data_IF_921707248356
#
_entry.id   IF_921707248356
#
_cell.length_a   1.000
_cell.length_b   1.000
_cell.length_c   1.000
_cell.angle_alpha   90.00
_cell.angle_beta   90.00
_cell.angle_gamma   90.00
#
_symmetry.space_group_name_H-M   'P 1'
#
loop_
_entity.id
_entity.type
_entity.pdbx_description
1 polymer ?
#
# COMPACT_ATOMS: atom_id res chain seq x y z
N UNK A 1 -17.40 -52.64 -40.52
CA UNK A 1 -18.02 -52.87 -39.82
C UNK A 1 -16.97 -52.54 -38.16
N UNK A 2 -17.37 -51.18 -37.78
CA UNK A 2 -16.37 -50.51 -36.45
C UNK A 2 -14.95 -49.89 -37.23
N UNK A 3 -14.71 -48.23 -36.75
CA UNK A 3 -15.23 -47.66 -35.62
C UNK A 3 -15.00 -46.31 -35.96
N UNK A 4 -16.32 -45.48 -35.40
CA UNK A 4 -16.07 -43.74 -35.38
C UNK A 4 -16.08 -43.71 -34.20
N UNK A 5 -15.25 -42.84 -34.07
CA UNK A 5 -15.09 -41.57 -33.03
C UNK A 5 -13.81 -41.61 -32.19
N UNK A 6 -13.73 -40.44 -31.66
CA UNK A 6 -12.60 -39.32 -30.77
C UNK A 6 -11.41 -39.42 -31.34
N UNK A 7 -10.99 -38.19 -32.48
CA UNK A 7 -10.54 -37.35 -31.76
C UNK A 7 -10.94 -35.65 -32.23
N UNK A 8 -11.88 -35.07 -32.63
CA UNK A 8 -12.11 -33.59 -33.23
C UNK A 8 -12.18 -32.91 -31.66
N UNK A 9 -12.21 -33.13 -31.18
CA UNK A 9 -11.98 -32.13 -30.03
C UNK A 9 -10.53 -31.07 -29.66
N UNK A 10 -9.90 -31.85 -30.55
CA UNK A 10 -8.50 -31.00 -29.88
C UNK A 10 -8.48 -29.53 -30.80
N UNK A 11 -8.98 -29.29 -32.00
CA UNK A 11 -9.31 -28.07 -32.92
C UNK A 11 -9.98 -26.93 -32.38
N UNK A 12 -11.02 -27.48 -31.81
CA UNK A 12 -12.26 -26.10 -31.46
C UNK A 12 -11.85 -25.84 -30.29
N UNK A 13 -11.44 -26.13 -28.84
CA UNK A 13 -10.65 -25.83 -27.65
C UNK A 13 -9.36 -24.49 -27.77
N UNK A 14 -8.83 -24.64 -28.58
CA UNK A 14 -7.28 -23.32 -28.83
C UNK A 14 -7.80 -22.37 -28.87
N UNK A 15 -8.82 -22.46 -30.55
CA UNK A 15 -9.12 -21.37 -30.92
C UNK A 15 -10.39 -20.60 -30.20
N UNK A 16 -11.33 -21.52 -29.17
CA UNK A 16 -11.81 -20.50 -28.24
C UNK A 16 -11.37 -19.94 -27.37
N UNK A 17 -9.87 -20.75 -26.81
CA UNK A 17 -9.30 -20.65 -25.32
C UNK A 17 -8.70 -18.77 -26.04
N UNK A 18 -8.36 -19.10 -27.28
CA UNK A 18 -7.14 -18.08 -27.94
C UNK A 18 -8.02 -16.35 -28.53
N UNK A 19 -9.19 -16.63 -28.06
CA UNK A 19 -10.25 -15.80 -28.45
C UNK A 19 -10.82 -15.51 -27.03
N UNK A 20 -10.64 -15.57 -25.69
CA UNK A 20 -11.18 -15.18 -24.69
C UNK A 20 -10.34 -14.85 -23.93
N UNK A 21 -10.47 -13.26 -23.84
CA UNK A 21 -9.46 -12.49 -22.80
C UNK A 21 -8.21 -11.91 -23.35
N UNK A 22 -8.13 -11.58 -24.42
CA UNK A 22 -7.65 -9.97 -25.34
C UNK A 22 -8.84 -8.85 -24.57
N UNK A 23 -9.36 -8.66 -23.49
CA UNK A 23 -10.00 -7.40 -23.05
C UNK A 23 -8.70 -6.67 -22.30
N UNK A 24 -7.64 -6.64 -23.06
CA UNK A 24 -7.63 -5.24 -23.17
C UNK A 24 -8.83 -4.38 -22.92
N UNK A 25 -9.66 -4.63 -21.62
CA UNK A 25 -10.02 -3.20 -21.21
C UNK A 25 -8.89 -2.22 -21.15
N UNK A 26 -9.03 -1.30 -22.53
CA UNK A 26 -8.95 0.47 -22.31
C UNK A 26 -9.43 0.43 -20.59
N UNK A 27 -8.77 0.50 -19.91
CA UNK A 27 -9.05 0.89 -18.47
C UNK A 27 -9.56 2.27 -18.25
N UNK A 28 -10.83 2.78 -18.46
CA UNK A 28 -11.53 3.97 -18.43
C UNK A 28 -10.56 4.23 -17.39
N UNK A 29 -9.80 5.47 -17.91
CA UNK A 29 -8.59 6.46 -17.48
C UNK A 29 -9.99 7.65 -16.87
N UNK A 30 -9.91 7.83 -15.59
CA UNK A 30 -10.89 8.78 -15.26
C UNK A 30 -10.07 9.81 -14.65
N UNK A 31 -10.13 10.81 -15.25
CA UNK A 31 -9.00 12.03 -15.07
C UNK A 31 -8.83 12.65 -13.30
N UNK A 32 -7.57 12.74 -12.98
CA UNK A 32 -7.33 13.10 -12.21
C UNK A 32 -7.31 14.44 -11.42
N UNK A 33 -8.36 15.04 -11.14
CA UNK A 33 -8.79 16.40 -10.76
C UNK A 33 -7.94 17.22 -9.61
N UNK A 34 -7.63 16.33 -8.37
CA UNK A 34 -6.81 16.80 -7.32
C UNK A 34 -6.31 15.19 -7.07
N UNK A 35 -5.25 15.72 -5.85
CA UNK A 35 -4.56 15.00 -4.78
C UNK A 35 -5.16 13.87 -3.99
N UNK A 36 -6.18 13.28 -3.82
CA UNK A 36 -6.75 12.38 -2.55
C UNK A 36 -5.89 12.85 -1.37
N UNK A 37 -6.54 12.30 -0.14
CA UNK A 37 -5.63 12.90 1.06
C UNK A 37 -5.18 11.26 1.32
N UNK A 38 -3.67 11.41 1.61
CA UNK A 38 -3.37 9.84 2.25
C UNK A 38 -3.06 9.65 3.67
N UNK A 39 -3.22 8.85 4.69
CA UNK A 39 -2.95 8.17 5.52
C UNK A 39 -2.16 7.05 5.41
N UNK A 40 -0.37 6.91 5.93
CA UNK A 40 0.33 6.08 5.60
C UNK A 40 0.29 5.60 7.16
N UNK A 41 -0.43 3.87 7.12
CA UNK A 41 0.01 3.70 8.74
C UNK A 41 0.74 2.37 8.71
N UNK A 42 1.74 2.26 9.53
CA UNK A 42 2.84 1.67 9.41
C UNK A 42 3.12 1.26 11.28
N UNK A 43 2.27 0.52 11.39
CA UNK A 43 2.47 -0.91 12.52
C UNK A 43 4.10 -1.69 12.33
N UNK A 44 4.71 -1.24 13.50
CA UNK A 44 6.07 -1.86 13.42
C UNK A 44 6.58 -2.20 14.48
N UNK A 45 7.43 -3.46 14.85
CA UNK A 45 8.02 -4.12 15.91
C UNK A 45 9.09 -4.80 15.41
N UNK A 46 10.37 -4.42 15.99
CA UNK A 46 11.85 -5.19 15.57
C UNK A 46 11.78 -4.88 13.75
N UNK A 47 11.98 -3.90 14.22
CA UNK A 47 12.40 -3.47 12.66
C UNK A 47 13.37 -2.76 11.95
N UNK A 48 14.35 -3.00 12.98
CA UNK A 48 15.46 -1.76 13.05
C UNK A 48 16.46 -2.00 11.83
N UNK A 49 16.35 -3.43 11.14
CA UNK A 49 17.20 -3.66 10.23
C UNK A 49 16.77 -2.49 8.90
N UNK A 50 14.93 -2.78 8.89
CA UNK A 50 13.75 -1.90 7.59
C UNK A 50 13.73 -0.41 7.76
N UNK A 51 13.52 0.18 8.70
CA UNK A 51 13.13 0.91 9.05
C UNK A 51 13.50 2.81 8.09
N UNK A 52 14.81 2.52 7.98
CA UNK A 52 15.37 2.92 6.85
C UNK A 52 14.88 3.27 5.44
N UNK A 53 15.11 1.80 5.60
CA UNK A 53 14.79 1.69 3.73
C UNK A 53 12.77 2.22 3.78
N UNK A 54 12.54 1.70 4.80
CA UNK A 54 10.76 2.09 4.66
C UNK A 54 10.35 3.30 5.37
N UNK A 55 11.07 4.09 6.10
CA UNK A 55 10.48 5.72 6.21
C UNK A 55 11.14 6.53 4.75
N UNK A 56 11.96 6.16 4.34
CA UNK A 56 12.89 7.06 2.74
C UNK A 56 11.76 6.53 1.91
N UNK A 57 11.24 5.41 2.02
CA UNK A 57 10.31 5.00 0.38
C UNK A 57 9.17 5.88 0.37
N UNK A 58 8.22 6.01 1.59
CA UNK A 58 7.77 7.40 2.65
C UNK A 58 7.43 8.65 1.79
N UNK A 59 8.83 8.82 1.88
CA UNK A 59 9.22 10.69 2.29
C UNK A 59 9.83 10.50 0.91
N UNK A 60 9.80 10.11 0.01
CA UNK A 60 10.48 9.92 -1.54
C UNK A 60 9.21 10.12 -1.84
N UNK A 61 8.00 9.57 -1.98
CA UNK A 61 6.70 9.77 -2.76
C UNK A 61 7.14 11.36 -3.61
N UNK A 62 6.47 11.20 -4.78
CA UNK A 62 6.17 12.54 -5.59
C UNK A 62 4.59 13.21 -5.31
N UNK A 63 4.15 12.97 -4.26
CA UNK A 63 3.02 13.11 -3.50
C UNK A 63 2.88 14.28 -2.71
N UNK A 64 1.89 15.01 -2.10
CA UNK A 64 2.04 15.92 -1.53
C UNK A 64 0.83 16.03 -0.19
N UNK A 65 -0.22 15.68 -0.81
CA UNK A 65 -1.03 15.44 0.13
C UNK A 65 -1.03 14.35 0.71
N UNK A 66 -0.19 13.72 1.47
CA UNK A 66 -0.26 12.89 2.58
C UNK A 66 0.31 12.85 4.11
N UNK A 67 0.04 12.29 4.80
CA UNK A 67 0.58 11.95 6.56
C UNK A 67 0.98 11.06 6.76
N UNK A 68 1.96 10.61 7.51
CA UNK A 68 2.37 9.09 8.23
C UNK A 68 2.01 9.34 9.25
N UNK A 69 1.30 7.82 9.80
CA UNK A 69 1.31 7.35 11.52
C UNK A 69 2.47 6.13 11.39
N UNK A 70 3.13 5.96 11.83
CA UNK A 70 4.56 5.26 12.28
C UNK A 70 4.02 4.78 13.66
N UNK A 71 3.97 3.33 13.99
CA UNK A 71 3.84 2.77 15.31
C UNK A 71 4.62 2.38 15.91
N UNK A 72 5.17 2.40 16.57
CA UNK A 72 6.38 1.57 17.31
C UNK A 72 5.47 0.69 17.99
N UNK A 73 5.48 -0.86 18.25
CA UNK A 73 4.47 -1.84 18.89
C UNK A 73 5.44 -2.46 20.01
N UNK A 74 6.27 -1.78 20.94
CA UNK A 74 7.00 -1.94 21.86
C UNK A 74 7.97 -2.42 21.59
N UNK A 75 8.94 -2.25 20.62
CA UNK A 75 9.98 -3.26 20.37
C UNK A 75 11.12 -3.03 20.77
N UNK A 76 11.85 -4.10 21.13
CA UNK A 76 13.32 -4.13 22.28
C UNK A 76 14.27 -4.49 21.21
N UNK A 77 14.29 -3.87 20.12
CA UNK A 77 15.65 -3.16 19.07
C UNK A 77 15.67 -2.09 19.01
N UNK A 78 16.68 -1.16 18.84
CA UNK A 78 16.39 -0.13 18.34
C UNK A 78 15.60 0.57 17.17
N UNK A 79 14.43 0.04 17.04
CA UNK A 79 13.84 0.51 15.75
C UNK A 79 13.05 1.71 15.98
N UNK A 80 12.35 2.12 17.53
CA UNK A 80 12.11 3.16 18.33
C UNK A 80 13.10 4.54 17.84
N UNK A 81 14.16 4.29 18.49
CA UNK A 81 15.16 5.18 18.38
C UNK A 81 15.73 5.35 17.05
N UNK A 82 15.74 4.40 15.98
CA UNK A 82 15.83 4.75 14.81
C UNK A 82 15.12 5.73 13.98
N UNK A 83 13.93 5.41 13.95
CA UNK A 83 12.40 6.12 13.40
C UNK A 83 12.14 7.59 14.03
N UNK A 84 12.83 8.19 15.45
CA UNK A 84 12.72 9.26 15.87
C UNK A 84 13.86 9.54 14.95
N UNK A 85 14.98 9.63 15.28
CA UNK A 85 16.18 9.96 14.44
C UNK A 85 15.99 10.10 12.95
N UNK A 86 15.62 9.58 12.07
CA UNK A 86 14.61 9.53 10.83
C UNK A 86 13.92 10.55 10.35
N UNK A 87 12.71 10.67 11.66
CA UNK A 87 11.78 11.55 11.01
C UNK A 87 11.98 13.30 11.77
N UNK A 88 12.95 13.26 12.35
CA UNK A 88 14.13 14.08 12.46
C UNK A 88 15.32 14.57 11.80
N UNK A 89 15.50 13.99 11.10
CA UNK A 89 16.29 14.19 9.80
C UNK A 89 15.76 14.94 8.47
N UNK A 90 15.12 14.09 8.41
CA UNK A 90 13.81 14.43 7.31
C UNK A 90 12.67 15.54 6.99
N UNK A 91 12.88 16.15 8.40
CA UNK A 91 12.29 17.44 9.05
C UNK A 91 10.52 17.30 8.32
N UNK A 92 10.25 15.99 8.56
CA UNK A 92 8.90 15.29 8.95
C UNK A 92 8.04 15.35 10.14
N UNK A 93 8.19 16.90 11.09
CA UNK A 93 7.26 17.07 11.91
C UNK A 93 6.18 17.68 11.76
N UNK A 94 5.81 18.14 10.25
CA UNK A 94 4.76 18.34 10.25
C UNK A 94 3.51 17.24 9.50
N UNK A 95 3.93 16.71 9.30
CA UNK A 95 3.48 15.48 8.30
C UNK A 95 3.80 13.95 9.18
N UNK A 96 4.27 13.53 9.85
CA UNK A 96 4.53 12.31 10.86
C UNK A 96 4.56 12.49 12.22
N UNK A 97 3.09 11.34 12.41
CA UNK A 97 2.88 10.94 13.80
C UNK A 97 4.05 9.53 14.34
N UNK A 98 4.83 9.83 15.11
CA UNK A 98 5.22 8.35 15.88
C UNK A 98 4.30 8.24 17.09
N UNK A 99 3.91 7.29 17.32
CA UNK A 99 3.59 6.77 18.16
C UNK A 99 4.24 5.26 18.61
N UNK A 100 4.60 4.99 20.02
CA UNK A 100 5.34 4.21 20.65
C UNK A 100 4.37 3.75 21.90
N UNK A 101 3.99 2.59 21.34
CA UNK A 101 2.51 1.63 22.69
C UNK A 101 3.64 1.29 23.93
N UNK A 102 2.80 1.38 25.30
CA UNK A 102 3.70 0.54 26.06
C UNK A 102 3.52 -0.71 26.14
N UNK A 103 3.63 -1.73 25.13
CA UNK A 103 2.44 -3.10 25.28
C UNK A 103 3.30 -3.17 23.74
N UNK A 104 3.28 -4.62 23.77
CA UNK A 104 3.04 -5.83 22.08
C UNK A 104 1.53 -5.45 21.93
N UNK A 105 0.88 -4.61 21.16
CA UNK A 105 -0.76 -5.16 20.90
C UNK A 105 -0.85 -6.00 19.72
N UNK A 106 0.15 -5.96 18.98
CA UNK A 106 0.08 -6.77 17.58
C UNK A 106 -0.56 -5.41 16.13
N UNK A 107 0.41 -6.17 15.27
CA UNK A 107 -0.25 -5.49 13.98
C UNK A 107 -1.76 -5.18 13.72
N UNK A 108 -2.27 -5.74 14.04
CA UNK A 108 -4.11 -5.56 14.04
C UNK A 108 -4.39 -5.27 14.77
N UNK A 109 -4.11 -4.55 15.96
CA UNK A 109 -4.87 -3.99 17.19
C UNK A 109 -4.68 -2.56 17.13
N UNK A 110 -3.03 -2.24 16.34
CA UNK A 110 -2.72 -0.87 16.05
C UNK A 110 -3.43 -0.26 14.95
N UNK A 111 -3.36 -1.12 13.86
CA UNK A 111 -4.60 -0.64 12.66
C UNK A 111 -5.63 -0.30 13.14
N UNK A 112 -6.31 -1.06 13.90
CA UNK A 112 -7.95 -1.11 14.14
C UNK A 112 -7.97 0.36 14.88
N UNK A 113 -6.86 0.43 16.26
CA UNK A 113 -6.84 1.71 17.15
C UNK A 113 -6.34 3.08 16.86
N UNK A 114 -6.01 2.57 15.51
CA UNK A 114 -5.19 4.00 15.05
C UNK A 114 -5.98 4.66 13.90
N UNK A 115 -6.65 3.20 13.09
CA UNK A 115 -8.13 3.94 11.99
C UNK A 115 -8.94 4.90 12.63
N UNK A 116 -9.39 4.64 14.01
CA UNK A 116 -10.47 5.25 14.53
C UNK A 116 -10.28 6.88 15.02
N UNK A 117 -8.46 6.92 14.29
CA UNK A 117 -8.47 8.62 14.70
C UNK A 117 -7.99 9.46 13.65
N UNK A 118 -8.30 8.65 12.53
CA UNK A 118 -8.14 9.11 10.93
C UNK A 118 -9.20 10.08 10.63
N UNK A 119 -9.32 10.92 9.76
CA UNK A 119 -10.45 11.51 9.54
C UNK A 119 -11.18 10.72 8.35
N UNK A 120 -12.34 10.73 8.51
CA UNK A 120 -13.19 10.75 7.44
C UNK A 120 -13.23 10.27 5.68
N UNK A 121 -12.31 12.05 5.32
CA UNK A 121 -12.40 11.58 3.94
C UNK A 121 -10.67 11.24 3.85
N UNK A 122 -9.98 10.73 4.61
CA UNK A 122 -8.26 10.28 4.36
C UNK A 122 -8.91 8.98 3.69
N UNK A 123 -8.07 8.41 2.67
CA UNK A 123 -7.88 7.17 2.41
C UNK A 123 -6.26 6.45 3.13
N UNK A 124 -6.32 5.07 4.06
CA UNK A 124 -5.81 4.60 4.75
C UNK A 124 -4.72 3.96 3.67
N UNK A 125 -3.85 3.84 3.90
CA UNK A 125 -2.35 2.68 3.35
C UNK A 125 -1.93 2.32 4.05
N UNK A 126 -2.18 1.42 4.23
CA UNK A 126 -1.44 0.30 5.37
C UNK A 126 -0.04 -0.25 4.36
N UNK A 127 1.02 0.06 5.38
CA UNK A 127 2.41 -0.56 4.99
C UNK A 127 3.53 -0.80 6.09
N UNK A 128 3.25 -2.30 5.59
CA UNK A 128 4.45 -3.53 6.80
C UNK A 128 5.76 -2.84 7.50
N UNK A 129 6.38 -2.89 8.63
CA UNK A 129 7.45 -2.06 8.87
C UNK A 129 8.51 -2.66 8.35
N UNK A 130 8.39 -3.68 8.00
CA UNK A 130 9.56 -4.62 6.92
C UNK A 130 9.30 -4.35 6.06
N UNK A 131 8.66 -3.82 5.00
CA UNK A 131 8.61 -3.51 3.75
C UNK A 131 8.52 -1.64 3.11
N UNK A 132 8.41 -1.67 2.00
CA UNK A 132 8.40 0.11 1.28
C UNK A 132 7.95 -0.35 -0.25
N UNK A 133 7.72 1.10 -0.08
CA UNK A 133 7.07 1.11 -1.33
C UNK A 133 8.27 1.15 -2.63
N UNK A 134 7.89 -0.02 -3.82
CA UNK A 134 8.80 0.10 -4.78
C UNK A 134 9.04 1.30 -5.82
N UNK A 135 8.67 2.27 -5.62
CA UNK A 135 8.82 3.31 -6.59
C UNK A 135 8.04 5.11 -5.83
N UNK A 136 9.01 5.91 -6.49
CA UNK A 136 8.31 7.30 -5.63
C UNK A 136 6.67 7.68 -6.38
N UNK A 137 6.31 6.68 -7.12
CA UNK A 137 4.98 7.28 -7.65
C UNK A 137 4.00 6.22 -7.24
N UNK A 138 3.85 5.59 -5.99
CA UNK A 138 3.31 4.34 -5.95
C UNK A 138 1.81 5.33 -5.54
N UNK A 139 1.72 6.39 -4.75
CA UNK A 139 0.64 7.21 -4.08
C UNK A 139 0.09 7.97 -5.39
N UNK A 140 1.04 8.27 -6.55
CA UNK A 140 0.38 8.90 -7.49
C UNK A 140 -1.01 7.62 -8.68
N UNK A 141 -0.24 6.58 -8.51
CA UNK A 141 -0.84 5.23 -9.06
C UNK A 141 -2.03 5.05 -8.90
N UNK A 142 -2.20 4.88 -6.71
CA UNK A 142 -3.15 4.80 -5.99
C UNK A 142 -4.09 6.51 -6.27
N UNK A 143 -3.75 7.50 -6.32
CA UNK A 143 -4.85 8.63 -6.39
C UNK A 143 -5.60 8.20 -8.21
N UNK A 144 -4.67 7.66 -8.82
CA UNK A 144 -4.83 7.19 -10.50
C UNK A 144 -6.41 6.48 -10.29
N UNK A 145 -6.18 5.28 -9.26
CA UNK A 145 -6.96 4.02 -9.02
C UNK A 145 -8.28 4.90 -8.20
N UNK A 146 -8.05 5.24 -7.42
CA UNK A 146 -9.43 6.55 -6.72
C UNK A 146 -10.02 7.20 -7.40
N UNK A 147 -9.62 7.71 -8.77
CA UNK A 147 -10.18 8.76 -9.61
C UNK A 147 -11.40 8.40 -10.27
N UNK A 148 -11.61 6.68 -10.34
CA UNK A 148 -12.44 5.92 -10.67
C UNK A 148 -13.49 6.16 -9.61
N UNK A 149 -14.84 7.13 -9.75
CA UNK A 149 -16.01 7.05 -8.81
C UNK A 149 -16.53 5.60 -8.17
N UNK A 150 -16.37 4.97 -8.86
CA UNK A 150 -17.16 3.89 -8.72
C UNK A 150 -15.78 2.82 -7.40
N UNK A 151 -14.77 3.41 -7.35
CA UNK A 151 -13.82 2.89 -6.35
C UNK A 151 -14.28 4.17 -5.21
N UNK A 152 -14.50 3.28 -4.15
CA UNK A 152 -15.44 3.74 -3.06
C UNK A 152 -13.85 5.09 -2.32
#
# INVERSE_FOLDING_TARGET
MKLILATVFVLAGALAFCKLRKHEAIAESFPVVEQKPFVILIPSYNNSAYIEKNLRSVFSQNYENFRLIYIDDFSNDDTLKRAQNLLTELDTKKRATLIHNPANYGALANLYNTAHSCHDHEILVILSGDDYFAHENVLHTLNQAYANPATW
#
